data_IF_462445292017
#
_entry.id   IF_462445292017
#
_cell.length_a   1.000
_cell.length_b   1.000
_cell.length_c   1.000
_cell.angle_alpha   90.00
_cell.angle_beta   90.00
_cell.angle_gamma   90.00
#
_symmetry.space_group_name_H-M   'P 1'
#
loop_
_entity.id
_entity.type
_entity.pdbx_description
1 polymer ?
#
# COMPACT_ATOMS: atom_id res chain seq x y z
N UNK A 1 -15.10 -7.42 3.23
CA UNK A 1 -14.08 -7.13 2.25
C UNK A 1 -14.58 -6.93 0.80
N UNK A 2 -14.33 -6.35 0.05
CA UNK A 2 -14.67 -6.55 -1.11
C UNK A 2 -13.40 -7.71 -2.19
N UNK A 3 -13.93 -8.69 -2.96
CA UNK A 3 -13.03 -10.28 -3.27
C UNK A 3 -11.32 -9.69 -3.37
N UNK A 4 -11.21 -8.63 -4.14
CA UNK A 4 -9.82 -8.76 -4.70
C UNK A 4 -9.02 -8.55 -3.76
N UNK A 5 -9.03 -7.06 -2.41
CA UNK A 5 -8.65 -7.57 -1.28
C UNK A 5 -8.34 -8.20 -0.47
N UNK A 6 -9.21 -9.14 -0.32
CA UNK A 6 -9.24 -10.67 0.65
C UNK A 6 -8.68 -11.45 -0.48
N UNK A 7 -8.83 -11.98 -1.62
CA UNK A 7 -7.92 -12.66 -2.16
C UNK A 7 -6.08 -12.87 -2.00
N UNK A 8 -5.81 -11.31 -1.93
CA UNK A 8 -4.12 -11.14 -1.62
C UNK A 8 -4.66 -11.02 0.08
N UNK A 9 -5.69 -10.97 1.18
CA UNK A 9 -5.29 -11.19 2.14
C UNK A 9 -5.06 -12.00 2.67
N UNK A 10 -5.79 -13.16 2.13
CA UNK A 10 -5.82 -14.39 2.93
C UNK A 10 -4.79 -15.24 3.00
N UNK A 11 -3.21 -14.84 2.33
CA UNK A 11 -2.36 -15.36 2.31
C UNK A 11 -1.30 -14.44 2.87
N UNK A 12 -1.86 -12.91 2.67
CA UNK A 12 -1.01 -11.87 3.28
C UNK A 12 -1.45 -11.06 4.26
N UNK A 13 -1.77 -11.51 5.08
CA UNK A 13 -3.14 -10.91 6.79
C UNK A 13 -2.14 -9.76 7.32
N UNK A 14 -1.02 -9.73 7.48
CA UNK A 14 -0.34 -8.61 8.38
C UNK A 14 -0.58 -7.05 7.19
N UNK A 15 -0.23 -7.55 6.18
CA UNK A 15 -0.32 -6.51 4.80
C UNK A 15 -1.88 -6.31 5.11
N UNK A 16 -2.36 -6.97 4.80
CA UNK A 16 -4.04 -6.71 4.58
C UNK A 16 -4.48 -5.62 5.92
N UNK A 17 -4.03 -5.85 7.04
CA UNK A 17 -4.24 -5.27 8.55
C UNK A 17 -3.48 -4.00 7.94
N UNK A 18 -2.08 -4.02 7.91
CA UNK A 18 -1.84 -2.61 7.83
C UNK A 18 -2.44 -1.91 6.44
N UNK A 19 -2.96 -2.53 5.28
CA UNK A 19 -3.68 -1.91 4.34
C UNK A 19 -4.98 -1.25 4.90
N UNK A 20 -5.92 -2.00 5.70
CA UNK A 20 -6.79 -1.92 5.96
C UNK A 20 -6.91 -0.16 6.81
N UNK A 21 -5.74 0.18 7.79
CA UNK A 21 -5.40 1.17 8.55
C UNK A 21 -5.49 2.72 7.19
N UNK A 22 -4.58 2.31 6.16
CA UNK A 22 -4.73 3.34 5.37
C UNK A 22 -5.87 4.02 4.75
N UNK A 23 -6.20 5.58 4.02
CA UNK A 23 -7.21 5.81 4.18
C UNK A 23 -7.95 5.24 2.43
N UNK A 24 -7.11 4.79 1.67
CA UNK A 24 -7.46 3.79 0.56
C UNK A 24 -8.51 1.86 1.31
N UNK A 25 -7.75 1.76 2.20
CA UNK A 25 -8.25 0.37 2.94
C UNK A 25 -9.40 1.07 4.36
N UNK A 26 -9.57 2.35 4.40
CA UNK A 26 -10.25 2.82 5.30
C UNK A 26 -11.96 2.85 4.21
N UNK A 27 -11.14 3.97 3.26
CA UNK A 27 -12.55 4.13 1.91
C UNK A 27 -13.16 2.54 1.35
N UNK A 28 -12.27 2.00 1.43
CA UNK A 28 -12.45 0.44 0.64
C UNK A 28 -13.70 0.11 1.31
N UNK A 29 -13.50 -0.22 2.72
CA UNK A 29 -13.80 -1.13 3.57
C UNK A 29 -15.22 -0.52 4.23
N UNK A 30 -15.60 0.51 3.69
CA UNK A 30 -16.58 1.67 4.13
C UNK A 30 -17.92 1.34 2.37
N UNK A 31 -17.14 0.86 1.39
CA UNK A 31 -18.02 0.70 0.45
C UNK A 31 -17.51 1.58 -0.35
N UNK A 32 -16.78 2.43 -0.90
CA UNK A 32 -16.19 3.15 -1.58
C UNK A 32 -15.25 2.42 -2.57
N UNK A 33 -15.47 1.44 -3.94
CA UNK A 33 -14.95 0.52 -4.58
C UNK A 33 -14.26 1.24 -5.17
N UNK A 34 -13.89 2.34 -5.69
CA UNK A 34 -13.16 3.20 -6.30
C UNK A 34 -11.55 3.82 -5.77
N UNK A 35 -11.71 3.38 -4.01
CA UNK A 35 -10.52 3.46 -3.25
C UNK A 35 -9.72 2.31 -4.03
N UNK A 36 -8.48 2.86 -4.13
CA UNK A 36 -7.49 1.81 -4.60
C UNK A 36 -7.02 0.65 -3.74
N UNK A 37 -7.25 -0.35 -4.79
CA UNK A 37 -7.14 -1.67 -4.16
C UNK A 37 -5.13 -2.75 -4.18
N UNK A 38 -5.24 -3.63 -3.40
CA UNK A 38 -3.65 -4.40 -3.79
C UNK A 38 -3.58 -4.46 -5.07
N UNK A 39 -4.41 -4.75 -6.19
CA UNK A 39 -4.09 -4.82 -7.45
C UNK A 39 -3.47 -3.67 -8.13
N UNK A 40 -4.67 -2.63 -7.75
CA UNK A 40 -4.40 -0.83 -8.21
C UNK A 40 -2.89 -0.46 -8.07
N UNK A 41 -1.95 -1.15 -7.11
CA UNK A 41 -0.78 -0.50 -6.95
C UNK A 41 0.36 -1.29 -7.52
N UNK A 42 0.12 -3.09 -6.94
CA UNK A 42 1.09 -3.70 -7.37
C UNK A 42 0.81 -4.40 -9.18
N UNK A 43 -0.82 -4.09 -9.73
CA UNK A 43 -0.77 -5.26 -10.48
C UNK A 43 -1.42 -6.23 -10.00
N UNK A 44 -1.98 -7.36 -11.12
CA UNK A 44 -2.59 -8.50 -10.55
C UNK A 44 -1.76 -9.54 -11.12
N UNK A 45 -1.51 -9.84 -12.63
CA UNK A 45 -0.84 -10.83 -13.47
C UNK A 45 0.53 -10.66 -13.61
N UNK A 46 0.76 -9.43 -13.13
CA UNK A 46 2.45 -8.61 -13.46
C UNK A 46 3.00 -8.30 -12.11
N UNK A 47 2.61 -9.08 -10.97
CA UNK A 47 3.11 -8.31 -9.34
C UNK A 47 4.31 -8.62 -9.90
N UNK A 48 5.53 -7.73 -9.26
CA UNK A 48 7.02 -8.07 -9.13
C UNK A 48 7.33 -7.61 -7.75
N UNK A 49 8.67 -7.89 -7.90
CA UNK A 49 9.45 -7.58 -6.68
C UNK A 49 9.74 -6.25 -6.58
N UNK A 50 9.74 -5.21 -5.37
CA UNK A 50 9.70 -4.05 -4.78
C UNK A 50 11.62 -3.23 -5.85
N UNK A 51 12.05 -4.30 -5.75
CA UNK A 51 13.94 -4.24 -6.50
C UNK A 51 14.01 -4.92 -7.88
N UNK A 52 12.46 -4.85 -8.37
CA UNK A 52 12.31 -4.93 -9.77
C UNK A 52 12.38 -3.54 -10.43
N UNK A 53 12.72 -3.65 -11.40
CA UNK A 53 12.64 -2.41 -12.79
C UNK A 53 11.11 -2.08 -13.34
N UNK A 54 10.67 -2.78 -13.28
CA UNK A 54 9.34 -3.24 -13.88
C UNK A 54 7.97 -2.95 -12.96
N UNK A 55 8.56 -3.43 -11.63
CA UNK A 55 7.73 -3.12 -10.47
C UNK A 55 6.80 -2.07 -10.37
N UNK A 56 5.27 -1.91 -10.37
CA UNK A 56 3.96 -0.97 -10.24
C UNK A 56 4.59 0.17 -9.05
N UNK A 57 4.97 -0.53 -7.88
CA UNK A 57 5.84 -0.24 -6.48
C UNK A 57 7.22 0.36 -6.32
N UNK A 58 7.68 0.16 -7.59
CA UNK A 58 9.31 -0.12 -7.53
C UNK A 58 9.56 1.96 -7.99
N UNK A 59 10.40 1.93 -7.45
CA UNK A 59 11.89 3.39 -7.36
C UNK A 59 10.90 4.27 -8.39
N UNK A 60 11.25 3.74 -9.51
CA UNK A 60 10.84 4.15 -11.30
C UNK A 60 9.67 4.56 -11.51
N UNK A 61 9.05 3.72 -10.94
CA UNK A 61 7.49 3.58 -11.41
C UNK A 61 6.33 4.35 -10.65
N UNK A 62 6.94 3.86 -9.01
CA UNK A 62 5.81 4.53 -7.97
C UNK A 62 5.06 5.66 -7.99
N UNK A 63 5.84 6.86 -8.96
CA UNK A 63 5.14 8.02 -9.08
C UNK A 63 3.85 7.96 -10.29
N UNK A 64 4.16 7.10 -11.50
CA UNK A 64 3.39 6.83 -12.18
C UNK A 64 1.92 6.46 -11.97
N UNK A 65 2.21 5.37 -10.50
CA UNK A 65 1.11 4.20 -10.25
C UNK A 65 0.41 5.41 -9.76
N UNK A 66 0.89 6.23 -8.81
CA UNK A 66 -0.25 6.98 -7.96
C UNK A 66 -0.63 8.16 -8.70
N UNK A 67 0.01 8.40 -9.98
CA UNK A 67 -0.52 8.96 -11.20
C UNK A 67 -1.97 8.69 -11.96
N UNK A 68 -1.91 7.21 -12.08
CA UNK A 68 -3.39 6.86 -12.48
C UNK A 68 -4.52 7.58 -12.04
N UNK A 69 -4.70 8.10 -10.57
CA UNK A 69 -5.47 8.27 -10.07
C UNK A 69 -5.56 10.15 -9.25
N UNK A 70 -3.57 10.57 -8.91
CA UNK A 70 -3.29 11.65 -8.43
C UNK A 70 -1.89 12.29 -9.02
N UNK A 71 -3.18 13.01 -10.23
CA UNK A 71 -1.99 13.23 -11.83
C UNK A 71 -1.21 14.38 -10.85
N UNK A 72 -0.96 14.98 -9.54
CA UNK A 72 -0.11 15.90 -9.04
C UNK A 72 0.63 15.23 -8.61
N UNK A 73 0.58 14.07 -8.13
CA UNK A 73 1.38 13.15 -7.53
C UNK A 73 2.80 13.49 -7.93
N UNK A 74 3.72 13.17 -6.94
CA UNK A 74 4.81 13.78 -6.84
C UNK A 74 6.29 12.74 -6.00
N UNK A 75 7.38 12.44 -6.14
CA UNK A 75 7.88 12.03 -5.48
C UNK A 75 8.25 12.24 -3.85
N UNK A 76 7.70 12.96 -3.58
CA UNK A 76 7.08 13.07 -1.76
C UNK A 76 6.02 12.58 -1.16
N UNK A 77 4.86 12.89 -2.24
CA UNK A 77 3.66 12.39 -2.14
C UNK A 77 3.92 10.88 -2.49
N UNK A 78 4.30 10.37 -2.82
CA UNK A 78 4.85 8.56 -3.26
C UNK A 78 5.97 8.51 -2.18
N UNK A 79 5.80 9.06 -1.06
CA UNK A 79 7.06 8.97 -0.02
C UNK A 79 6.05 8.37 0.91
N UNK A 80 4.79 7.73 1.04
CA UNK A 80 4.16 7.42 2.05
C UNK A 80 4.14 5.95 1.96
N UNK A 81 4.48 5.65 3.38
CA UNK A 81 4.46 3.55 3.74
C UNK A 81 3.55 3.08 3.87
N UNK A 82 2.82 2.83 2.90
CA UNK A 82 1.31 2.04 2.89
C UNK A 82 1.28 0.99 3.56
N UNK A 83 2.14 0.57 4.14
CA UNK A 83 2.09 -1.08 4.70
C UNK A 83 2.81 -0.84 6.12
N UNK A 84 3.37 0.39 6.59
CA UNK A 84 4.40 0.86 7.64
C UNK A 84 3.67 0.44 9.01
N UNK A 85 3.88 -0.11 9.90
CA UNK A 85 2.88 0.09 11.50
C UNK A 85 4.01 0.59 12.26
N UNK A 86 3.78 0.93 13.58
CA UNK A 86 4.50 1.26 14.61
C UNK A 86 4.32 -0.45 15.75
N UNK A 87 3.92 -0.98 15.29
CA UNK A 87 4.09 -2.67 15.65
C UNK A 87 4.92 -3.32 15.67
N UNK A 88 5.78 -2.91 14.55
CA UNK A 88 7.21 -3.58 14.37
C UNK A 88 8.36 -2.93 15.16
N UNK A 89 8.91 -3.16 15.84
CA UNK A 89 10.39 -2.06 16.50
C UNK A 89 11.12 -2.67 15.64
N UNK A 90 11.49 -4.19 15.22
CA UNK A 90 12.70 -3.86 14.12
C UNK A 90 12.43 -3.76 12.49
N UNK A 91 11.49 -3.36 12.35
CA UNK A 91 11.74 -2.97 10.73
C UNK A 91 11.05 -1.70 11.00
N UNK A 92 10.18 -1.01 11.69
CA UNK A 92 10.12 0.42 12.01
C UNK A 92 10.25 0.65 13.17
N UNK A 93 11.50 1.18 13.54
CA UNK A 93 12.05 1.62 15.13
C UNK A 93 11.49 3.01 15.20
N UNK A 94 11.62 3.95 14.06
CA UNK A 94 11.63 5.06 14.48
C UNK A 94 9.85 4.82 14.93
N UNK A 95 9.49 4.47 14.00
CA UNK A 95 7.54 4.59 14.28
C UNK A 95 7.20 3.78 15.23
N UNK A 96 7.81 2.91 16.13
CA UNK A 96 7.75 2.06 17.14
C UNK A 96 7.79 3.08 18.50
N UNK A 97 9.03 3.62 18.25
CA UNK A 97 9.35 4.17 19.44
C UNK A 97 8.51 5.44 19.54
N UNK A 98 7.64 6.52 18.39
CA UNK A 98 7.17 7.97 18.54
C UNK A 98 5.99 7.31 18.84
N UNK A 99 5.10 6.59 18.66
CA UNK A 99 3.68 6.03 19.02
C UNK A 99 3.78 5.60 20.34
N UNK A 100 4.81 4.74 20.68
CA UNK A 100 4.78 4.59 22.24
C UNK A 100 5.75 4.54 23.51
N UNK A 101 6.54 5.16 22.96
CA UNK A 101 7.07 5.87 24.24
C UNK A 101 6.06 6.75 24.74
#
# INVERSE_FOLDING_TARGET
MAEVTHQCGSCHGDLSETYTETIHGKAYTLGYLKAAKCSDCHGAHDIRKIDDPDSHVGFKKVVQTCQKCHPDANRRFTGYLTHATHHDKQKYPILYFTFWS
#
